data_IF_078607369051
#
_entry.id   IF_078607369051
#
_cell.length_a   1.000
_cell.length_b   1.000
_cell.length_c   1.000
_cell.angle_alpha   90.00
_cell.angle_beta   90.00
_cell.angle_gamma   90.00
#
_symmetry.space_group_name_H-M   'P 1'
#
loop_
_entity.id
_entity.type
_entity.pdbx_description
1 polymer ?
#
# COMPACT_ATOMS: atom_id res chain seq x y z
N UNK A 1 16.35 -13.12 -20.57
CA UNK A 1 15.33 -12.02 -20.76
C UNK A 1 15.96 -12.03 -18.74
N UNK A 2 17.11 -11.24 -18.72
CA UNK A 2 17.82 -10.97 -17.77
C UNK A 2 16.79 -9.42 -16.80
N UNK A 3 16.60 -8.31 -17.92
CA UNK A 3 16.02 -7.20 -17.79
C UNK A 3 14.47 -7.10 -16.82
N UNK A 4 13.83 -8.25 -16.25
CA UNK A 4 12.50 -8.61 -16.03
C UNK A 4 12.37 -9.24 -14.50
N UNK A 5 13.78 -9.78 -14.50
CA UNK A 5 14.35 -10.82 -13.47
C UNK A 5 12.78 -10.82 -12.25
N UNK A 6 12.12 -11.75 -13.24
CA UNK A 6 9.97 -11.97 -12.53
C UNK A 6 10.32 -12.65 -11.36
N UNK A 7 11.03 -13.44 -11.20
CA UNK A 7 11.72 -14.86 -9.89
C UNK A 7 12.28 -13.87 -9.08
N UNK A 8 13.40 -13.08 -9.34
CA UNK A 8 13.84 -12.65 -7.87
C UNK A 8 12.92 -11.46 -7.38
N UNK A 9 12.26 -10.50 -8.29
CA UNK A 9 11.11 -10.01 -7.79
C UNK A 9 10.19 -10.58 -7.29
N UNK A 10 9.84 -11.26 -7.69
CA UNK A 10 8.57 -12.22 -6.67
C UNK A 10 8.70 -12.79 -5.31
N UNK A 11 10.36 -12.56 -5.32
CA UNK A 11 10.90 -13.46 -3.94
C UNK A 11 11.07 -12.12 -3.06
N UNK A 12 11.71 -11.22 -3.70
CA UNK A 12 11.46 -9.88 -3.04
C UNK A 12 10.59 -9.35 -2.49
N UNK A 13 9.10 -9.38 -3.63
CA UNK A 13 8.56 -9.20 -3.10
C UNK A 13 7.44 -9.74 -1.89
N UNK A 14 7.91 -11.07 -1.61
CA UNK A 14 7.44 -11.76 -0.62
C UNK A 14 7.73 -11.65 1.07
N UNK A 15 9.30 -10.87 0.82
CA UNK A 15 10.00 -10.96 1.81
C UNK A 15 9.36 -9.31 2.79
N UNK A 16 8.61 -8.73 1.70
CA UNK A 16 8.63 -7.28 1.86
C UNK A 16 7.16 -7.44 1.96
N UNK A 17 6.31 -7.95 2.00
CA UNK A 17 4.86 -7.33 2.33
C UNK A 17 4.64 -8.03 3.64
N UNK A 18 3.17 -8.17 4.14
CA UNK A 18 2.99 -8.17 5.44
C UNK A 18 3.07 -10.00 5.32
N UNK A 19 3.42 -10.06 6.40
CA UNK A 19 3.28 -11.38 6.78
C UNK A 19 1.81 -11.95 6.67
N UNK A 20 1.36 -12.98 7.04
CA UNK A 20 0.35 -13.70 7.11
C UNK A 20 -0.62 -13.57 8.42
N UNK A 21 0.67 -13.81 9.91
CA UNK A 21 0.29 -13.34 11.04
C UNK A 21 -0.39 -11.79 11.30
N UNK A 22 0.79 -11.13 10.19
CA UNK A 22 0.34 -9.48 10.43
C UNK A 22 -0.98 -9.14 9.38
N UNK A 23 -1.03 -9.79 8.84
CA UNK A 23 -2.72 -10.27 7.85
C UNK A 23 -4.04 -10.03 9.12
N UNK A 24 -3.75 -11.64 9.77
CA UNK A 24 -4.39 -11.93 10.68
C UNK A 24 -4.52 -10.99 11.80
N UNK A 25 -3.89 -10.29 12.31
CA UNK A 25 -3.56 -9.53 13.51
C UNK A 25 -4.55 -7.96 12.78
N UNK A 26 -4.03 -7.69 11.83
CA UNK A 26 -4.74 -6.42 11.63
C UNK A 26 -6.14 -6.69 11.01
N UNK A 27 -6.49 -7.68 10.47
CA UNK A 27 -8.29 -8.00 10.37
C UNK A 27 -8.77 -8.40 11.78
N UNK A 28 -8.47 -9.03 12.61
CA UNK A 28 -8.66 -9.08 13.92
C UNK A 28 -9.20 -8.03 14.58
N UNK A 29 -7.85 -7.00 14.65
CA UNK A 29 -8.06 -5.95 15.35
C UNK A 29 -9.41 -4.92 14.42
N UNK A 30 -9.18 -5.05 13.11
CA UNK A 30 -10.14 -3.65 12.79
C UNK A 30 -11.70 -4.72 12.64
N UNK A 31 -11.62 -5.41 12.69
CA UNK A 31 -13.27 -6.39 12.95
C UNK A 31 -13.69 -5.86 14.21
N UNK A 32 -12.65 -6.42 15.24
CA UNK A 32 -13.00 -5.89 16.46
C UNK A 32 -13.57 -5.08 16.83
N UNK A 33 -12.62 -3.90 16.30
CA UNK A 33 -12.95 -2.29 16.91
C UNK A 33 -14.11 -1.99 16.08
N UNK A 34 -14.45 -2.13 14.50
CA UNK A 34 -15.53 -2.21 14.27
C UNK A 34 -17.24 -2.44 14.56
N UNK A 35 -16.98 -3.84 15.16
CA UNK A 35 -18.07 -4.45 15.76
C UNK A 35 -18.61 -3.88 17.00
N UNK A 36 -17.31 -3.17 17.81
CA UNK A 36 -17.08 -2.43 19.31
C UNK A 36 -17.79 -0.85 18.83
N UNK A 37 -18.22 -0.02 17.35
CA UNK A 37 -18.67 0.75 17.21
C UNK A 37 -20.15 0.69 16.96
N UNK A 38 -20.28 -0.46 16.13
CA UNK A 38 -21.57 -1.15 16.12
C UNK A 38 -22.72 -1.18 16.81
N UNK A 39 -21.90 -1.99 18.15
CA UNK A 39 -22.46 -1.95 19.32
C UNK A 39 -22.14 -0.98 20.41
N UNK A 40 -21.90 0.15 20.32
CA UNK A 40 -22.02 1.18 21.12
C UNK A 40 -23.02 2.07 21.32
N UNK A 41 -23.45 1.84 22.31
CA UNK A 41 -25.10 2.47 22.20
C UNK A 41 -25.32 4.36 22.09
N UNK A 42 -24.13 4.64 22.37
CA UNK A 42 -24.04 6.19 22.53
C UNK A 42 -23.46 6.38 20.81
N UNK A 43 -22.36 6.02 20.57
CA UNK A 43 -21.85 5.82 19.27
C UNK A 43 -22.77 5.55 17.83
N UNK A 44 -23.67 4.79 18.37
CA UNK A 44 -24.78 3.96 17.06
C UNK A 44 -25.60 5.43 16.88
N UNK A 45 -26.00 6.19 17.41
CA UNK A 45 -26.96 7.46 16.94
C UNK A 45 -25.96 8.46 15.94
N UNK A 46 -24.51 8.44 15.92
CA UNK A 46 -24.12 9.43 14.99
C UNK A 46 -23.26 8.70 13.68
N UNK A 47 -22.99 7.39 14.01
CA UNK A 47 -22.51 6.39 13.05
C UNK A 47 -23.31 5.87 12.29
N UNK A 48 -23.01 6.52 10.71
CA UNK A 48 -23.77 5.58 9.46
C UNK A 48 -23.20 3.89 9.00
N UNK A 49 -21.43 4.08 9.01
CA UNK A 49 -20.71 3.32 8.19
C UNK A 49 -19.67 3.38 8.80
N UNK A 50 -18.58 1.98 8.32
CA UNK A 50 -17.52 2.40 8.66
C UNK A 50 -16.31 1.37 7.62
N UNK A 51 -15.51 1.52 7.31
CA UNK A 51 -15.01 1.05 5.90
C UNK A 51 -13.21 1.82 6.56
N UNK A 52 -12.56 0.55 5.58
CA UNK A 52 -10.86 0.86 5.52
C UNK A 52 -10.83 1.43 4.48
N UNK A 53 -9.52 2.54 4.63
CA UNK A 53 -8.75 3.10 4.02
C UNK A 53 -7.46 2.78 4.30
N UNK A 54 -6.19 3.66 3.55
CA UNK A 54 -5.25 3.70 3.71
C UNK A 54 -4.26 2.50 2.62
N UNK A 55 -2.78 2.47 3.36
CA UNK A 55 -2.03 1.28 2.46
C UNK A 55 -2.30 0.18 2.52
N UNK A 56 -3.09 -0.65 3.80
CA UNK A 56 -3.59 -1.67 4.18
C UNK A 56 -4.98 -1.91 2.98
N UNK A 57 -5.51 -0.86 2.47
CA UNK A 57 -6.94 -1.71 1.29
C UNK A 57 -6.54 -1.22 0.56
N UNK A 58 -5.22 -0.37 0.10
CA UNK A 58 -4.93 -0.03 -1.56
C UNK A 58 -3.59 -1.23 -2.36
N UNK A 59 -3.57 -2.32 -0.78
CA UNK A 59 -2.71 -3.21 -0.83
C UNK A 59 -1.02 -2.42 -1.46
N UNK A 60 -0.65 -1.36 -0.80
CA UNK A 60 0.53 -0.68 -0.72
C UNK A 60 1.31 -0.97 0.27
N UNK A 61 0.77 -1.52 1.69
CA UNK A 61 0.99 -1.41 2.85
C UNK A 61 2.76 -2.50 2.51
N UNK A 62 3.33 -2.51 3.36
CA UNK A 62 4.80 -3.20 3.17
C UNK A 62 5.34 -3.35 4.84
N UNK A 63 6.02 -4.41 4.78
CA UNK A 63 6.47 -4.90 6.24
C UNK A 63 7.01 -4.08 6.50
N UNK A 64 6.55 -3.67 8.21
CA UNK A 64 7.07 -2.43 9.24
C UNK A 64 8.47 -3.18 9.94
N UNK A 65 9.51 -2.25 10.20
CA UNK A 65 10.74 -2.24 10.16
C UNK A 65 10.95 -1.85 11.90
N UNK A 66 12.04 -2.29 12.73
CA UNK A 66 12.72 -1.54 13.57
C UNK A 66 11.56 -1.46 14.60
N UNK A 67 11.11 -2.56 15.01
CA UNK A 67 9.95 -2.36 16.12
C UNK A 67 8.66 -2.11 15.80
N UNK A 68 8.87 -1.15 14.92
CA UNK A 68 7.17 -0.99 14.15
C UNK A 68 6.51 -1.13 14.12
N UNK A 69 5.09 -1.44 14.63
CA UNK A 69 3.32 -2.54 14.20
C UNK A 69 3.01 -1.52 12.35
N UNK A 70 2.16 -2.35 12.15
CA UNK A 70 1.43 -2.65 11.07
C UNK A 70 0.64 -1.66 11.43
N UNK A 71 0.02 -0.34 10.67
CA UNK A 71 -1.26 0.00 10.93
C UNK A 71 -2.30 -0.02 9.72
N UNK A 72 -3.29 0.37 10.22
CA UNK A 72 -4.78 0.30 9.21
C UNK A 72 -5.74 0.97 9.65
N UNK A 73 -6.08 1.86 9.00
CA UNK A 73 -6.78 3.27 8.53
C UNK A 73 -8.41 3.08 8.59
N UNK A 74 -9.01 3.37 9.35
CA UNK A 74 -10.83 3.18 9.68
C UNK A 74 -11.73 4.29 9.44
N UNK A 75 -11.94 4.71 8.18
CA UNK A 75 -12.98 5.86 8.26
C UNK A 75 -14.40 5.30 8.90
N UNK A 76 -14.89 5.89 10.01
CA UNK A 76 -16.02 6.27 10.32
C UNK A 76 -17.01 7.46 9.66
N UNK A 77 -17.60 6.64 8.84
CA UNK A 77 -18.64 8.06 8.54
C UNK A 77 -20.01 8.27 9.33
N UNK A 78 -20.15 9.34 9.65
CA UNK A 78 -20.68 9.89 10.59
C UNK A 78 -22.02 11.08 9.79
N UNK A 79 -23.80 11.07 10.96
CA UNK A 79 -24.47 12.28 10.42
C UNK A 79 -23.98 13.04 11.12
N UNK A 80 -22.91 13.85 11.76
CA UNK A 80 -22.57 15.23 12.33
C UNK A 80 -22.53 16.06 11.29
N UNK A 81 -22.76 17.20 11.61
CA UNK A 81 -23.18 18.35 10.87
C UNK A 81 -21.88 19.20 10.86
N UNK A 82 -20.76 19.26 9.86
CA UNK A 82 -19.62 20.25 10.29
C UNK A 82 -19.69 21.58 10.31
N UNK A 83 -21.46 22.09 9.93
CA UNK A 83 -21.57 23.59 10.18
C UNK A 83 -22.16 24.06 11.66
N UNK A 84 -22.06 23.04 12.44
CA UNK A 84 -22.51 22.91 13.80
C UNK A 84 -21.71 22.17 14.92
N UNK A 85 -20.96 20.97 13.99
CA UNK A 85 -19.81 20.54 15.41
C UNK A 85 -19.06 20.82 14.52
N UNK A 86 -17.62 21.18 15.83
CA UNK A 86 -16.14 21.59 15.21
C UNK A 86 -15.51 20.21 15.31
N UNK A 87 -14.27 20.25 14.78
CA UNK A 87 -13.46 19.29 14.41
C UNK A 87 -12.78 18.87 15.76
N UNK A 88 -12.70 19.41 16.83
CA UNK A 88 -12.60 19.04 18.13
C UNK A 88 -13.48 17.95 19.06
N UNK A 89 -14.79 18.59 18.81
CA UNK A 89 -15.93 18.04 19.49
C UNK A 89 -16.26 16.81 18.74
N UNK A 90 -16.26 16.96 17.52
CA UNK A 90 -16.35 15.67 16.58
C UNK A 90 -15.19 14.60 16.68
N UNK A 91 -14.06 14.67 16.88
CA UNK A 91 -13.41 13.63 17.53
C UNK A 91 -13.34 13.31 19.52
N UNK A 92 -13.72 14.08 19.88
CA UNK A 92 -13.79 13.89 21.36
C UNK A 92 -15.37 13.00 21.67
N UNK A 93 -16.17 13.59 20.88
CA UNK A 93 -17.38 12.14 20.71
C UNK A 93 -17.16 10.68 20.98
N UNK A 94 -15.62 10.46 20.06
CA UNK A 94 -14.97 8.96 20.49
C UNK A 94 -14.64 8.34 21.96
N UNK A 95 -13.61 9.80 22.61
CA UNK A 95 -13.23 9.51 23.90
C UNK A 95 -13.38 8.54 24.47
N UNK A 96 -14.88 8.81 25.22
CA UNK A 96 -15.66 7.89 26.34
C UNK A 96 -15.67 6.52 25.74
N UNK A 97 -15.97 5.83 24.86
CA UNK A 97 -15.84 4.52 23.68
C UNK A 97 -14.41 4.13 23.65
N UNK A 98 -13.37 4.84 23.63
CA UNK A 98 -11.61 4.67 23.39
C UNK A 98 -11.47 4.09 24.76
N UNK A 99 -11.88 5.18 26.22
CA UNK A 99 -11.32 4.97 27.43
C UNK A 99 -12.23 3.65 27.80
N UNK A 100 -13.38 3.37 27.62
CA UNK A 100 -13.89 2.22 27.90
C UNK A 100 -13.21 0.61 27.38
N UNK A 101 -12.85 0.88 25.92
CA UNK A 101 -12.44 -0.13 24.95
C UNK A 101 -10.71 -0.28 25.14
N UNK A 102 -10.03 0.95 24.88
CA UNK A 102 -8.52 1.06 24.73
C UNK A 102 -8.12 1.77 25.63
N UNK A 103 -8.44 1.94 27.01
CA UNK A 103 -7.97 2.47 28.38
C UNK A 103 -6.46 2.50 28.42
N UNK A 104 -5.54 3.48 28.34
CA UNK A 104 -4.25 3.59 27.86
C UNK A 104 -3.22 3.13 26.83
N UNK A 105 -4.13 3.39 25.50
CA UNK A 105 -3.63 2.31 24.73
C UNK A 105 -3.80 3.32 23.47
N UNK A 106 -4.79 4.78 23.06
CA UNK A 106 -4.97 5.60 22.69
C UNK A 106 -4.39 6.81 22.79
N UNK A 107 -4.16 8.09 21.69
CA UNK A 107 -3.73 9.06 21.86
C UNK A 107 -4.08 9.85 20.38
N UNK A 108 -4.23 11.41 20.86
CA UNK A 108 -5.08 12.63 19.50
C UNK A 108 -4.16 12.45 18.26
N UNK A 109 -4.18 12.51 17.74
CA UNK A 109 -3.69 12.97 16.44
C UNK A 109 -4.32 14.18 16.05
N UNK A 110 -3.56 14.55 14.60
CA UNK A 110 -4.20 15.97 14.08
C UNK A 110 -5.91 15.50 13.71
N UNK A 111 -5.83 14.51 12.60
CA UNK A 111 -6.81 14.04 12.07
C UNK A 111 -7.76 12.90 12.94
N UNK A 112 -7.30 12.31 13.63
CA UNK A 112 -7.79 10.67 14.07
C UNK A 112 -7.38 10.54 15.64
N UNK A 113 -8.31 9.51 15.94
CA UNK A 113 -7.62 8.88 17.50
C UNK A 113 -6.47 7.80 16.60
N UNK A 114 -4.97 7.71 17.44
CA UNK A 114 -4.44 6.24 17.15
C UNK A 114 -4.66 5.30 18.29
N UNK A 115 -4.83 4.43 18.20
CA UNK A 115 -4.74 3.13 18.91
C UNK A 115 -3.73 1.95 18.67
N UNK A 116 -2.99 2.02 19.65
CA UNK A 116 -1.93 1.10 20.11
C UNK A 116 -1.85 -0.13 20.23
N UNK A 117 -1.91 -1.36 19.52
CA UNK A 117 -2.35 -2.81 20.38
C UNK A 117 -0.53 -3.39 20.16
N UNK A 118 -0.69 -4.32 20.44
CA UNK A 118 0.46 -4.86 20.42
C UNK A 118 1.53 -5.26 19.51
N UNK A 119 0.43 -5.66 18.39
CA UNK A 119 1.65 -5.78 16.75
C UNK A 119 0.61 -4.92 15.60
N UNK A 120 -0.08 -3.84 15.73
CA UNK A 120 -1.13 -3.48 14.93
C UNK A 120 -1.48 -1.97 15.70
N UNK A 121 -1.13 -0.56 15.10
CA UNK A 121 -2.00 0.59 15.02
C UNK A 121 -3.34 0.48 14.68
N UNK A 122 -3.89 0.89 14.86
CA UNK A 122 -5.39 1.67 14.61
C UNK A 122 -5.43 2.93 14.29
N UNK A 123 -5.58 3.22 13.15
CA UNK A 123 -5.90 5.03 12.94
C UNK A 123 -7.77 5.00 13.14
N UNK A 124 -8.49 5.40 13.31
CA UNK A 124 -10.01 6.10 13.77
C UNK A 124 -9.99 7.54 13.27
N UNK A 125 -11.15 7.30 12.21
CA UNK A 125 -11.13 8.86 11.45
C UNK A 125 -12.53 8.77 11.25
N UNK A 126 -13.12 9.76 12.23
CA UNK A 126 -14.58 10.16 12.31
C UNK A 126 -14.61 11.09 10.54
N UNK A 127 -15.72 11.41 10.69
CA UNK A 127 -16.14 12.19 9.21
C UNK A 127 -17.55 12.65 9.72
N UNK A 128 -17.81 14.30 8.57
CA UNK A 128 -19.32 14.10 8.58
C UNK A 128 -19.57 14.26 7.60
N UNK A 129 -21.23 13.98 7.40
CA UNK A 129 -21.97 14.04 6.15
C UNK A 129 -21.68 14.39 5.36
N UNK A 130 -21.03 14.12 3.71
CA UNK A 130 -21.89 15.28 2.82
C UNK A 130 -22.59 15.93 2.55
N UNK A 131 -24.05 15.36 2.72
CA UNK A 131 -25.34 15.89 2.38
C UNK A 131 -26.35 15.32 3.23
N UNK A 132 -27.26 16.02 3.60
CA UNK A 132 -28.68 15.84 4.21
C UNK A 132 -29.69 14.49 3.85
N UNK A 133 -29.33 13.95 2.50
CA UNK A 133 -29.20 12.58 1.83
C UNK A 133 -29.28 11.40 2.61
N UNK A 134 -28.32 11.35 3.67
CA UNK A 134 -27.82 10.64 4.29
C UNK A 134 -28.70 9.56 5.02
N UNK A 135 -30.09 9.91 5.21
CA UNK A 135 -31.17 9.15 6.23
C UNK A 135 -31.65 8.08 5.07
N UNK A 136 -31.51 8.47 3.81
CA UNK A 136 -31.96 7.37 3.12
C UNK A 136 -31.06 6.10 2.26
N UNK A 137 -29.80 6.61 2.30
CA UNK A 137 -28.45 5.85 2.44
C UNK A 137 -28.35 5.12 3.44
N UNK A 138 -28.69 5.42 4.88
CA UNK A 138 -28.20 4.30 5.99
C UNK A 138 -29.01 3.34 6.19
N UNK A 139 -30.09 3.36 4.99
CA UNK A 139 -31.42 1.96 5.13
C UNK A 139 -31.01 1.46 4.01
N UNK A 140 -29.99 1.44 3.36
CA UNK A 140 -29.31 0.29 2.13
C UNK A 140 -28.13 0.13 2.49
N UNK A 141 -27.58 0.30 3.71
CA UNK A 141 -25.75 -0.01 4.18
C UNK A 141 -25.54 -1.11 4.40
N UNK A 142 -26.66 -2.15 3.90
CA UNK A 142 -25.85 -3.95 4.36
C UNK A 142 -24.94 -4.00 3.07
N UNK A 143 -23.88 -3.09 2.28
CA UNK A 143 -23.35 -3.73 1.14
C UNK A 143 -21.41 -3.74 1.35
N UNK A 144 -21.28 -3.47 2.53
CA UNK A 144 -20.06 -2.71 2.90
C UNK A 144 -18.64 -3.56 3.34
N UNK A 145 -19.29 -4.91 3.93
CA UNK A 145 -19.25 -5.97 4.34
C UNK A 145 -18.38 -6.69 3.02
N UNK A 146 -19.29 -6.49 2.32
CA UNK A 146 -18.62 -7.83 0.78
C UNK A 146 -17.61 -7.09 0.39
N UNK A 147 -17.83 -5.51 0.44
CA UNK A 147 -16.58 -4.74 -0.29
C UNK A 147 -15.08 -4.78 0.42
N UNK A 148 -14.95 -4.83 1.15
CA UNK A 148 -13.60 -4.99 2.34
C UNK A 148 -13.28 -6.63 2.28
N UNK A 149 -14.30 -7.31 2.25
CA UNK A 149 -14.05 -8.82 1.90
C UNK A 149 -13.52 -9.11 0.32
N UNK A 150 -13.99 -8.63 -1.01
CA UNK A 150 -13.30 -8.50 -1.93
C UNK A 150 -11.77 -8.10 -2.60
N UNK A 151 -12.16 -7.31 -1.17
CA UNK A 151 -10.58 -6.10 -1.37
C UNK A 151 -9.05 -7.05 -0.81
N UNK A 152 -9.56 -7.68 0.37
CA UNK A 152 -8.41 -8.66 1.16
C UNK A 152 -8.19 -10.16 0.22
N UNK A 153 -9.81 -10.60 -0.99
CA UNK A 153 -9.30 -11.44 -1.14
C UNK A 153 -8.31 -10.98 -2.86
N UNK A 154 -8.63 -10.16 -3.28
CA UNK A 154 -7.70 -9.20 -4.48
C UNK A 154 -5.97 -9.18 -3.57
N UNK A 155 -5.95 -8.25 -2.77
CA UNK A 155 -4.11 -9.30 -2.00
C UNK A 155 -3.63 -10.37 -2.01
N UNK A 156 -5.03 -11.35 -2.13
CA UNK A 156 -4.82 -12.66 -2.10
C UNK A 156 -4.25 -12.99 -3.32
N UNK A 157 -4.98 -12.41 -4.40
CA UNK A 157 -4.91 -12.60 -5.52
C UNK A 157 -3.64 -12.16 -6.47
N UNK A 158 -3.33 -10.89 -5.84
CA UNK A 158 -1.75 -10.44 -6.03
C UNK A 158 -0.60 -10.86 -5.46
N UNK A 159 -0.85 -11.97 -4.03
CA UNK A 159 0.04 -12.67 -3.78
C UNK A 159 0.30 -13.94 -4.55
N UNK A 160 -0.80 -14.48 -5.35
CA UNK A 160 -0.49 -15.49 -5.92
C UNK A 160 -0.42 -15.97 -7.74
N UNK A 161 0.63 -14.97 -8.10
CA UNK A 161 0.63 -14.81 -9.87
C UNK A 161 -0.30 -14.05 -10.51
N UNK A 162 0.67 -12.99 -11.05
CA UNK A 162 0.31 -12.27 -12.04
C UNK A 162 0.07 -12.68 -13.21
N UNK A 163 -0.27 -13.94 -13.74
CA UNK A 163 -0.74 -14.50 -14.76
C UNK A 163 -2.19 -14.96 -14.37
N UNK A 164 -3.09 -15.09 -13.80
CA UNK A 164 -4.29 -15.40 -13.68
C UNK A 164 -5.54 -14.16 -13.55
N UNK A 165 -5.06 -12.74 -13.81
CA UNK A 165 -5.80 -11.90 -13.01
C UNK A 165 -6.47 -11.08 -13.82
N UNK A 166 -6.74 -10.94 -14.88
CA UNK A 166 -6.91 -9.41 -15.73
C UNK A 166 -8.72 -9.98 -15.51
N UNK A 167 -9.47 -11.43 -15.74
CA UNK A 167 -10.46 -11.33 -15.19
C UNK A 167 -11.07 -11.03 -13.91
N UNK A 168 -10.03 -11.30 -12.88
CA UNK A 168 -10.94 -11.30 -11.11
C UNK A 168 -10.91 -9.57 -11.03
N UNK A 169 -9.99 -9.09 -11.59
CA UNK A 169 -9.54 -8.15 -11.27
C UNK A 169 -10.92 -7.05 -11.69
N UNK A 170 -11.29 -7.37 -13.20
CA UNK A 170 -12.35 -6.41 -13.51
C UNK A 170 -13.66 -7.31 -13.22
N UNK A 171 -14.01 -8.43 -12.51
CA UNK A 171 -14.78 -8.57 -11.50
C UNK A 171 -15.10 -8.06 -10.20
N UNK A 172 -14.12 -7.68 -9.09
CA UNK A 172 -13.77 -7.58 -8.59
C UNK A 172 -14.67 -5.38 -8.73
N UNK A 173 -14.01 -5.13 -9.59
CA UNK A 173 -14.01 -3.34 -10.37
C UNK A 173 -15.46 -3.21 -10.17
N UNK A 174 -16.50 -4.11 -10.94
CA UNK A 174 -18.03 -4.57 -11.45
C UNK A 174 -18.38 -4.59 -10.14
N UNK A 175 -18.01 -4.97 -9.01
CA UNK A 175 -18.75 -5.34 -7.78
C UNK A 175 -18.57 -4.03 -7.30
N UNK A 176 -17.30 -3.96 -6.90
CA UNK A 176 -17.18 -1.93 -6.35
C UNK A 176 -17.94 -1.19 -7.17
N UNK A 177 -18.09 -1.21 -8.33
CA UNK A 177 -18.79 0.06 -8.57
C UNK A 177 -20.15 -0.29 -8.63
N UNK A 178 -20.70 -1.39 -8.54
CA UNK A 178 -21.96 -1.69 -8.62
C UNK A 178 -22.47 -1.36 -6.90
N UNK A 179 -21.76 -1.23 -5.87
CA UNK A 179 -21.40 -1.01 -4.36
C UNK A 179 -21.37 0.41 -4.31
N UNK A 180 -20.86 1.01 -4.94
CA UNK A 180 -20.53 2.90 -4.99
C UNK A 180 -21.40 3.22 -5.43
N UNK A 181 -22.28 3.02 -6.70
CA UNK A 181 -23.78 3.39 -6.70
C UNK A 181 -25.10 3.61 -5.87
N UNK A 182 -24.66 2.29 -5.20
CA UNK A 182 -26.24 1.99 -3.82
C UNK A 182 -26.09 3.42 -3.02
N UNK A 183 -24.92 4.06 -2.58
CA UNK A 183 -25.01 5.25 -1.77
C UNK A 183 -24.75 6.35 -2.26
N UNK A 184 -25.67 8.19 -2.25
CA UNK A 184 -24.72 9.05 -2.70
C UNK A 184 -23.32 9.73 -2.07
N UNK A 185 -23.10 9.16 -0.61
CA UNK A 185 -22.23 9.71 -0.06
C UNK A 185 -21.21 8.88 -0.58
N UNK A 186 -20.96 7.75 -1.34
CA UNK A 186 -19.84 7.10 -1.57
C UNK A 186 -19.07 7.45 -2.98
N UNK A 187 -20.09 8.74 -3.85
CA UNK A 187 -19.92 9.40 -4.83
C UNK A 187 -19.24 11.13 -4.53
N UNK A 188 -19.48 11.18 -3.03
CA UNK A 188 -18.96 12.47 -2.83
C UNK A 188 -17.83 12.47 -1.85
N UNK A 189 -16.71 13.98 -1.80
CA UNK A 189 -16.01 13.98 -0.76
C UNK A 189 -16.95 13.77 0.60
N UNK A 190 -16.13 13.17 1.87
CA UNK A 190 -16.22 13.50 3.27
C UNK A 190 -15.13 14.49 3.39
N UNK A 191 -15.75 14.72 4.84
CA UNK A 191 -15.27 15.57 5.38
C UNK A 191 -14.16 15.32 6.73
N UNK A 192 -12.93 15.11 7.02
CA UNK A 192 -12.55 14.79 8.10
C UNK A 192 -11.88 15.98 9.25
N UNK A 193 -12.21 16.05 10.68
CA UNK A 193 -11.66 16.93 11.17
C UNK A 193 -10.46 17.13 11.66
N UNK A 194 -10.07 18.32 11.16
CA UNK A 194 -8.12 18.81 11.29
C UNK A 194 -8.43 19.29 12.99
N UNK A 195 -7.64 19.13 13.83
CA UNK A 195 -7.11 19.88 14.82
C UNK A 195 -6.15 20.61 14.97
N UNK A 196 -5.51 20.86 13.48
CA UNK A 196 -4.49 21.56 13.80
C UNK A 196 -4.67 23.00 12.94
N UNK A 197 -5.49 22.68 12.35
CA UNK A 197 -5.96 23.92 11.65
C UNK A 197 -7.55 24.06 12.19
N UNK A 198 -7.94 24.00 12.75
CA UNK A 198 -9.46 24.18 13.54
C UNK A 198 -10.66 24.10 12.28
N UNK A 199 -10.29 22.95 10.93
CA UNK A 199 -11.22 23.26 9.90
C UNK A 199 -11.75 21.60 9.56
N UNK A 200 -12.85 21.42 9.30
CA UNK A 200 -12.89 19.99 8.40
C UNK A 200 -12.38 20.47 6.87
N UNK A 201 -11.79 19.29 6.53
CA UNK A 201 -11.07 19.17 5.32
C UNK A 201 -11.37 18.41 4.34
N UNK A 202 -11.80 18.37 3.10
CA UNK A 202 -11.99 17.08 2.42
C UNK A 202 -11.29 16.04 1.87
N UNK A 203 -12.10 14.97 1.68
CA UNK A 203 -11.36 13.79 1.69
C UNK A 203 -12.25 12.77 0.49
N UNK A 204 -11.13 12.10 -0.47
CA UNK A 204 -12.32 11.09 -0.98
C UNK A 204 -11.74 9.91 -0.80
N UNK A 205 -11.11 8.83 0.07
CA UNK A 205 -10.78 7.67 0.23
C UNK A 205 -11.53 6.78 -1.06
N UNK A 206 -12.52 6.65 -1.26
CA UNK A 206 -13.26 5.75 -2.48
C UNK A 206 -12.60 5.90 -3.77
N UNK A 207 -12.82 7.24 -4.25
CA UNK A 207 -11.68 7.55 -5.28
C UNK A 207 -10.22 7.16 -5.45
N UNK A 208 -9.33 7.46 -4.08
CA UNK A 208 -8.35 6.91 -4.16
C UNK A 208 -8.11 5.46 -3.87
N UNK A 209 -9.16 5.18 -3.71
CA UNK A 209 -8.89 3.10 -3.93
C UNK A 209 -9.15 2.64 -4.87
N UNK A 210 -10.48 3.43 -5.61
CA UNK A 210 -10.81 3.32 -7.18
C UNK A 210 -9.83 3.89 -8.18
N UNK A 211 -9.41 4.70 -8.07
CA UNK A 211 -7.82 5.17 -9.27
C UNK A 211 -7.11 4.10 -8.91
N UNK A 212 -6.29 3.28 -7.65
CA UNK A 212 -5.22 2.87 -7.52
C UNK A 212 -5.68 1.49 -7.59
N UNK A 213 -7.10 0.83 -8.08
CA UNK A 213 -7.14 -0.49 -9.40
C UNK A 213 -7.32 -0.53 -10.45
N UNK A 214 -7.24 1.28 -11.01
CA UNK A 214 -7.66 1.37 -12.55
C UNK A 214 -6.07 1.53 -12.63
N UNK A 215 -5.19 2.40 -12.32
CA UNK A 215 -3.83 2.45 -12.45
C UNK A 215 -3.12 1.18 -12.01
N UNK A 216 -3.87 -0.06 -11.34
CA UNK A 216 -2.97 -1.15 -10.98
C UNK A 216 -3.28 -1.99 -12.77
N UNK A 217 -4.54 -1.91 -13.09
CA UNK A 217 -4.71 -2.40 -14.33
C UNK A 217 -4.25 -1.91 -15.63
N UNK A 218 -4.34 -0.92 -15.68
CA UNK A 218 -3.04 -0.20 -16.52
C UNK A 218 -1.63 -0.56 -16.58
N UNK A 219 -1.45 -0.98 -15.36
CA UNK A 219 -0.01 -1.23 -15.54
C UNK A 219 0.29 -2.80 -15.20
N UNK A 220 -0.52 -3.59 -15.82
CA UNK A 220 -0.96 -4.95 -16.09
C UNK A 220 -0.70 -5.82 -14.97
N UNK A 221 -1.21 -4.97 -13.59
CA UNK A 221 -1.39 -5.54 -12.49
C UNK A 221 0.28 -5.33 -11.47
N UNK A 222 1.08 -4.92 -11.88
CA UNK A 222 2.40 -3.98 -11.58
C UNK A 222 2.57 -3.15 -10.56
N UNK A 223 1.78 -2.27 -10.78
CA UNK A 223 1.77 -1.14 -10.03
C UNK A 223 1.57 -0.51 -8.74
N UNK A 224 0.66 -1.42 -7.70
CA UNK A 224 0.84 -2.25 -6.28
C UNK A 224 2.21 -2.65 -6.29
N UNK A 225 3.11 -3.79 -7.02
CA UNK A 225 4.33 -3.83 -6.47
C UNK A 225 5.28 -2.85 -6.68
N UNK A 226 5.11 -2.06 -7.58
CA UNK A 226 5.83 -0.82 -7.70
C UNK A 226 6.22 0.06 -6.67
N UNK A 227 4.99 0.46 -6.28
CA UNK A 227 4.68 0.78 -4.85
C UNK A 227 5.34 0.67 -3.71
N UNK A 228 4.90 -0.59 -3.76
CA UNK A 228 5.56 -1.69 -2.52
C UNK A 228 7.49 -1.52 -2.47
N UNK A 229 7.77 -1.52 -3.84
CA UNK A 229 9.50 -1.68 -3.86
C UNK A 229 10.00 -0.22 -3.11
N UNK A 230 9.34 0.57 -4.29
CA UNK A 230 9.97 2.05 -4.31
C UNK A 230 9.39 2.64 -2.97
N UNK A 231 8.56 2.25 -1.69
CA UNK A 231 8.08 2.79 -0.31
C UNK A 231 9.67 1.62 0.49
N UNK A 232 9.80 0.39 0.26
CA UNK A 232 10.80 -0.19 0.98
C UNK A 232 12.20 0.77 0.43
N UNK A 233 12.47 0.27 -0.86
CA UNK A 233 13.57 1.30 -1.12
C UNK A 233 14.02 2.50 0.10
N UNK A 234 12.29 3.56 -0.24
CA UNK A 234 12.81 4.36 0.90
C UNK A 234 13.35 4.16 2.69
N UNK A 235 12.49 2.74 3.19
CA UNK A 235 12.74 2.47 4.55
C UNK A 235 13.70 1.99 4.41
N UNK A 236 14.55 1.11 3.26
CA UNK A 236 15.89 0.46 3.32
C UNK A 236 16.93 1.54 3.58
N UNK A 237 17.11 2.44 3.00
CA UNK A 237 18.35 3.35 2.68
C UNK A 237 18.21 4.64 3.66
N UNK A 238 16.89 4.69 4.04
CA UNK A 238 16.64 6.17 4.68
C UNK A 238 15.21 6.10 5.52
N UNK A 239 15.92 5.54 6.83
CA UNK A 239 14.90 4.61 8.08
C UNK A 239 14.54 6.05 8.79
N UNK A 240 15.39 7.47 9.00
CA UNK A 240 15.26 7.93 10.03
C UNK A 240 14.13 9.44 9.23
N UNK A 241 14.24 9.31 7.74
CA UNK A 241 13.51 10.25 7.14
C UNK A 241 12.00 9.85 6.77
N UNK A 242 11.13 11.27 7.61
CA UNK A 242 9.65 11.13 7.62
C UNK A 242 8.94 11.36 6.36
N UNK A 243 9.77 12.43 5.39
CA UNK A 243 9.12 12.68 3.95
C UNK A 243 9.84 12.93 2.81
N UNK A 244 9.20 12.21 1.85
CA UNK A 244 7.60 12.64 1.96
C UNK A 244 6.61 11.25 2.68
N UNK A 245 6.02 11.93 3.49
CA UNK A 245 4.78 10.44 4.05
C UNK A 245 4.46 9.38 2.67
N UNK A 246 3.72 8.22 3.28
CA UNK A 246 3.44 7.18 2.59
C UNK A 246 2.48 7.44 1.74
N UNK A 247 1.48 8.23 1.82
CA UNK A 247 0.53 8.47 0.80
C UNK A 247 1.06 9.28 -0.48
N UNK A 248 1.98 10.64 0.54
CA UNK A 248 2.36 11.87 -0.71
C UNK A 248 2.99 10.85 -1.56
N UNK A 249 3.99 9.93 -1.38
CA UNK A 249 4.79 9.53 -2.03
C UNK A 249 3.98 8.28 -2.94
N UNK A 250 3.50 7.24 -2.27
CA UNK A 250 2.58 6.77 -3.24
C UNK A 250 1.30 7.23 -4.32
N UNK A 251 0.98 8.46 -4.34
CA UNK A 251 0.79 9.61 -5.13
C UNK A 251 1.79 9.52 -6.33
N UNK A 252 2.66 10.22 -6.09
CA UNK A 252 3.69 11.02 -6.61
C UNK A 252 4.49 9.52 -7.65
N UNK A 253 4.51 8.24 -6.72
CA UNK A 253 5.04 7.29 -7.51
C UNK A 253 3.39 6.92 -8.80
N UNK A 254 2.42 7.06 -8.65
CA UNK A 254 1.35 7.19 -9.26
C UNK A 254 1.34 7.79 -10.76
N UNK A 255 2.04 9.17 -10.19
CA UNK A 255 1.67 9.82 -10.96
C UNK A 255 2.81 9.54 -12.33
N UNK A 256 3.84 9.30 -12.16
CA UNK A 256 5.37 9.10 -12.39
C UNK A 256 4.95 7.63 -13.34
N UNK A 257 4.18 6.37 -12.74
CA UNK A 257 4.28 5.32 -13.17
C UNK A 257 4.20 4.94 -14.31
N UNK A 258 4.48 4.63 -15.51
CA UNK A 258 4.10 4.96 -16.96
C UNK A 258 2.48 3.36 -16.99
N UNK A 259 1.72 3.70 -17.63
CA UNK A 259 0.64 2.84 -18.27
C UNK A 259 1.44 1.76 -18.79
N UNK A 260 1.16 0.17 -19.03
CA UNK A 260 1.43 -0.75 -20.01
C UNK A 260 2.65 -1.29 -19.55
N UNK A 261 3.27 -0.96 -18.28
CA UNK A 261 4.67 -1.63 -17.70
C UNK A 261 4.66 -3.19 -18.03
N UNK A 262 5.63 -3.98 -17.94
CA UNK A 262 5.54 -5.65 -18.09
C UNK A 262 5.98 -6.09 -16.80
N UNK A 263 7.16 -5.34 -16.39
CA UNK A 263 7.66 -6.11 -15.22
C UNK A 263 7.93 -5.03 -13.79
N UNK A 264 7.75 -5.15 -13.00
CA UNK A 264 8.06 -4.60 -11.40
C UNK A 264 9.46 -3.82 -11.17
N UNK A 265 10.66 -4.44 -11.58
CA UNK A 265 12.07 -3.75 -12.56
C UNK A 265 11.51 -2.78 -13.54
N UNK A 266 11.30 -2.94 -14.68
CA UNK A 266 10.66 -1.85 -15.49
C UNK A 266 10.01 -0.48 -14.45
N UNK A 267 8.73 -0.74 -14.22
CA UNK A 267 8.04 -0.12 -13.40
C UNK A 267 9.14 0.94 -12.39
N UNK A 268 9.84 0.00 -11.52
CA UNK A 268 10.80 0.63 -10.51
C UNK A 268 11.80 1.70 -11.22
N UNK A 269 12.10 1.28 -12.38
CA UNK A 269 13.01 2.08 -13.14
C UNK A 269 12.50 3.50 -13.86
N UNK A 270 11.45 3.41 -14.62
CA UNK A 270 11.01 4.12 -15.56
C UNK A 270 10.25 5.32 -14.32
N UNK A 271 9.73 4.62 -12.85
CA UNK A 271 9.31 5.46 -12.15
C UNK A 271 10.35 6.51 -11.46
N UNK A 272 11.26 6.42 -11.36
CA UNK A 272 12.94 6.57 -10.97
C UNK A 272 13.06 7.40 -11.53
N UNK A 273 13.33 7.44 -12.68
CA UNK A 273 14.17 8.21 -14.14
C UNK A 273 13.01 9.36 -14.44
N UNK A 274 11.38 9.23 -14.56
CA UNK A 274 10.91 10.28 -14.97
C UNK A 274 10.85 10.95 -13.64
N UNK A 275 10.74 10.91 -12.16
CA UNK A 275 10.66 11.65 -11.25
C UNK A 275 11.96 12.81 -11.40
N UNK A 276 13.39 11.54 -11.87
CA UNK A 276 14.15 12.52 -11.57
C UNK A 276 14.59 13.49 -12.83
N UNK A 277 13.90 12.95 -13.66
CA UNK A 277 13.80 14.17 -15.19
C UNK A 277 13.18 15.53 -15.58
N UNK A 278 11.48 14.55 -14.75
CA UNK A 278 10.63 15.59 -15.16
C UNK A 278 10.08 16.73 -14.03
N UNK A 279 10.76 16.30 -12.81
CA UNK A 279 10.17 17.30 -11.63
C UNK A 279 11.54 17.48 -10.68
N UNK A 280 12.31 18.25 -11.63
CA UNK A 280 13.73 18.83 -10.57
C UNK A 280 13.43 20.28 -9.46
N UNK A 281 11.59 19.99 -9.42
CA UNK A 281 10.99 21.31 -8.61
C UNK A 281 10.30 20.69 -7.98
N UNK A 282 9.53 21.13 -6.43
CA UNK A 282 8.50 20.33 -5.84
C UNK A 282 7.18 20.73 -6.83
N UNK A 283 6.57 19.28 -7.18
CA UNK A 283 5.16 19.73 -8.23
C UNK A 283 4.33 20.34 -6.83
N UNK A 284 3.39 20.69 -8.10
CA UNK A 284 1.62 20.54 -7.11
C UNK A 284 1.06 18.76 -7.85
N UNK A 285 1.02 18.52 -6.74
CA UNK A 285 0.10 17.21 -6.68
C UNK A 285 -1.20 17.42 -6.19
N UNK A 286 -2.19 17.34 -7.20
CA UNK A 286 -3.45 17.17 -7.25
C UNK A 286 -4.14 15.86 -6.60
N UNK A 287 -4.85 16.13 -5.43
CA UNK A 287 -5.60 15.04 -5.21
C UNK A 287 -6.19 14.51 -5.75
N UNK A 288 -6.37 12.50 -5.66
CA UNK A 288 -7.45 11.98 -6.71
C UNK A 288 -8.77 12.32 -6.50
N UNK A 289 -9.23 13.15 -5.66
CA UNK A 289 -10.69 12.73 -4.85
C UNK A 289 -11.11 13.91 -4.89
N UNK A 290 -10.25 15.14 -4.79
CA UNK A 290 -9.96 16.44 -3.97
C UNK A 290 -8.78 17.16 -5.12
N UNK A 291 -9.33 17.50 -6.08
CA UNK A 291 -8.34 18.34 -7.07
C UNK A 291 -7.69 19.54 -6.87
N UNK A 292 -8.48 20.11 -5.87
CA UNK A 292 -7.96 21.97 -5.03
C UNK A 292 -6.84 21.45 -4.04
N UNK A 293 -6.48 20.02 -4.22
CA UNK A 293 -5.59 19.73 -2.49
C UNK A 293 -4.41 19.44 -2.91
N UNK A 294 -3.24 20.00 -2.80
CA UNK A 294 -2.05 19.17 -3.11
C UNK A 294 -1.24 18.44 -2.12
N UNK A 295 -1.66 17.39 -2.48
CA UNK A 295 -1.07 16.39 -2.20
C UNK A 295 0.29 16.36 -1.23
N UNK A 296 1.21 17.25 -1.90
CA UNK A 296 2.43 17.67 -1.08
C UNK A 296 2.75 19.37 -0.79
N UNK A 297 1.32 20.00 -0.47
CA UNK A 297 1.01 21.08 0.45
C UNK A 297 1.83 21.24 1.72
N UNK A 298 2.37 20.38 2.53
CA UNK A 298 2.93 19.70 3.35
C UNK A 298 4.17 19.67 3.59
N UNK A 299 4.51 19.14 2.68
CA UNK A 299 6.22 19.13 1.93
C UNK A 299 6.59 20.43 2.00
N UNK A 300 7.73 20.61 2.80
CA UNK A 300 8.89 21.54 2.52
C UNK A 300 10.06 21.38 1.39
N UNK A 301 10.20 23.05 1.19
CA UNK A 301 10.57 22.63 -0.26
C UNK A 301 12.46 22.05 -0.45
N UNK A 302 13.01 22.54 0.91
CA UNK A 302 14.28 21.41 1.30
C UNK A 302 14.32 20.35 1.34
N UNK A 303 13.12 19.72 2.00
CA UNK A 303 13.02 18.27 1.89
C UNK A 303 12.74 17.48 0.88
N UNK A 304 11.94 18.25 0.46
CA UNK A 304 11.63 17.87 -1.13
C UNK A 304 13.14 17.88 -2.07
N UNK A 305 14.08 18.61 -1.92
CA UNK A 305 15.12 18.90 -2.44
C UNK A 305 16.57 17.23 -2.06
N UNK A 306 16.12 17.57 -0.76
CA UNK A 306 16.84 16.43 -0.27
C UNK A 306 16.36 14.89 -0.50
N UNK A 307 14.72 14.94 -0.65
CA UNK A 307 14.35 13.74 -1.54
C UNK A 307 14.64 13.59 -3.11
N UNK A 308 14.65 14.56 -3.44
CA UNK A 308 14.82 14.38 -5.30
C UNK A 308 16.09 14.03 -5.80
N UNK A 309 17.26 14.22 -4.82
CA UNK A 309 18.11 13.83 -4.69
C UNK A 309 18.51 12.17 -4.49
N UNK A 310 18.11 11.90 -3.42
CA UNK A 310 18.07 10.38 -3.27
C UNK A 310 17.58 9.57 -4.18
N UNK A 311 16.04 10.34 -5.22
CA UNK A 311 15.86 9.44 -6.33
C UNK A 311 17.04 9.50 -7.35
N UNK A 312 17.36 10.90 -7.30
CA UNK A 312 18.04 10.52 -8.73
C UNK A 312 19.42 9.37 -8.73
N UNK A 313 20.12 9.36 -7.80
CA UNK A 313 20.94 8.27 -7.46
C UNK A 313 20.37 7.22 -7.34
N UNK A 314 18.90 6.17 -6.58
CA UNK A 314 18.09 5.17 -6.93
C UNK A 314 17.63 4.98 -8.43
N UNK A 315 18.15 6.28 -9.36
CA UNK A 315 17.26 6.03 -10.69
C UNK A 315 18.63 5.37 -11.68
N UNK A 316 19.63 6.16 -10.96
CA UNK A 316 21.30 5.75 -11.99
C UNK A 316 21.38 4.33 -11.76
N UNK A 317 21.46 3.86 -10.48
CA UNK A 317 20.89 2.62 -9.76
C UNK A 317 20.15 1.12 -10.46
N UNK A 318 18.86 1.97 -10.00
CA UNK A 318 17.97 1.07 -11.25
C UNK A 318 18.05 1.10 -12.77
N UNK A 319 18.50 2.14 -13.36
CA UNK A 319 18.62 1.98 -14.82
C UNK A 319 20.29 0.16 -14.69
N UNK A 320 20.88 0.75 -13.83
CA UNK A 320 22.18 -0.02 -14.49
C UNK A 320 21.84 -1.67 -14.21
N UNK A 321 20.52 -1.22 -13.04
CA UNK A 321 20.55 -3.07 -13.06
C UNK A 321 19.25 -3.29 -13.93
N UNK A 322 18.21 -2.56 -14.25
CA UNK A 322 17.90 -3.17 -15.31
C UNK A 322 18.38 -3.51 -16.57
N UNK A 323 19.65 -2.88 -17.64
CA UNK A 323 20.48 -2.46 -18.37
C UNK A 323 21.02 -3.83 -18.15
N UNK A 324 21.39 -4.09 -16.90
CA UNK A 324 22.58 -5.69 -16.51
C UNK A 324 22.53 -6.77 -17.93
N UNK A 325 23.89 -7.07 -18.36
CA UNK A 325 23.52 -8.28 -19.50
C UNK A 325 23.35 -9.69 -18.56
N UNK A 326 23.99 -9.48 -17.16
CA UNK A 326 23.58 -10.85 -16.66
C UNK A 326 22.87 -10.50 -15.54
N UNK A 327 22.28 -11.79 -14.61
CA UNK A 327 21.90 -11.65 -13.33
C UNK A 327 22.57 -11.43 -12.31
N UNK A 328 23.38 -11.92 -12.30
CA UNK A 328 24.75 -11.78 -11.14
C UNK A 328 24.77 -10.09 -11.10
N UNK A 329 25.20 -9.12 -12.18
CA UNK A 329 25.46 -8.02 -12.42
C UNK A 329 23.88 -7.21 -11.95
N UNK A 330 22.79 -7.61 -12.62
CA UNK A 330 21.71 -7.26 -12.57
C UNK A 330 20.59 -7.39 -10.82
N UNK A 331 21.29 -8.43 -10.10
CA UNK A 331 21.29 -8.84 -8.64
C UNK A 331 21.83 -7.81 -7.66
N UNK A 332 23.08 -7.66 -8.21
CA UNK A 332 23.97 -6.92 -7.38
C UNK A 332 23.80 -5.39 -7.20
N UNK A 333 23.36 -4.73 -8.12
CA UNK A 333 22.43 -3.36 -8.70
C UNK A 333 21.35 -3.36 -7.89
N UNK A 334 20.67 -4.07 -7.87
CA UNK A 334 18.84 -3.88 -7.47
C UNK A 334 19.23 -4.28 -5.88
N UNK A 335 20.14 -5.06 -4.99
CA UNK A 335 20.62 -4.86 -3.83
C UNK A 335 21.06 -3.83 -3.43
N UNK A 336 21.47 -3.28 -3.97
CA UNK A 336 22.41 -1.92 -3.46
C UNK A 336 20.81 -0.76 -3.28
N UNK A 337 19.92 -0.88 -3.71
CA UNK A 337 18.80 -0.03 -3.59
C UNK A 337 17.73 -1.10 -2.50
N UNK A 338 17.50 -2.19 -2.86
CA UNK A 338 16.52 -2.84 -2.06
C UNK A 338 17.13 -3.31 -0.80
N UNK A 339 18.36 -3.67 -0.31
CA UNK A 339 19.23 -4.18 0.78
C UNK A 339 19.03 -5.39 0.29
N UNK A 340 19.40 -6.17 1.56
CA UNK A 340 19.73 -8.09 1.62
C UNK A 340 18.04 -8.77 1.51
N UNK A 341 16.87 -7.72 1.39
CA UNK A 341 15.64 -8.46 1.05
C UNK A 341 15.37 -8.43 -0.37
N UNK A 342 16.13 -8.10 -1.26
CA UNK A 342 16.64 -8.39 -2.62
C UNK A 342 17.04 -9.99 -2.66
N UNK A 343 16.80 -10.84 -3.43
CA UNK A 343 17.99 -11.81 -4.02
C UNK A 343 18.84 -12.15 -3.70
N UNK A 344 19.76 -12.86 -3.27
CA UNK A 344 21.54 -12.66 -3.56
C UNK A 344 21.74 -12.78 -5.43
N UNK A 345 22.80 -12.48 -5.58
CA UNK A 345 23.07 -12.98 -7.15
C UNK A 345 23.73 -14.53 -7.26
N UNK A 346 23.32 -15.58 -8.66
CA UNK A 346 23.59 -16.75 -8.25
C UNK A 346 24.91 -17.27 -8.15
N UNK A 347 25.36 -17.91 -7.26
CA UNK A 347 26.85 -18.74 -6.75
C UNK A 347 26.94 -18.57 -8.42
N UNK A 348 28.72 -18.07 -8.66
CA UNK A 348 29.19 -18.96 -9.28
C UNK A 348 29.59 -20.65 -9.40
N UNK A 349 28.68 -21.08 -9.71
CA UNK A 349 29.29 -22.88 -9.50
C UNK A 349 31.06 -22.86 -10.13
N UNK A 350 31.28 -23.21 -8.96
CA UNK A 350 33.12 -23.28 -9.23
C UNK A 350 33.12 -24.29 -10.19
N UNK A 351 33.69 -24.40 -11.71
CA UNK A 351 33.47 -25.37 -12.84
C UNK A 351 32.99 -26.29 -11.82
N UNK A 352 32.45 -27.08 -12.81
CA UNK A 352 33.01 -28.48 -13.22
C UNK A 352 34.04 -28.93 -12.74
N UNK A 353 34.21 -29.75 -12.01
CA UNK A 353 35.49 -30.47 -12.38
C UNK A 353 34.73 -31.87 -12.51
N UNK A 354 35.06 -31.62 -13.96
CA UNK A 354 35.11 -32.97 -14.31
C UNK A 354 35.99 -34.15 -14.11
N UNK A 355 35.78 -34.67 -13.28
CA UNK A 355 37.19 -35.96 -12.61
C UNK A 355 37.01 -36.42 -14.17
N UNK A 356 38.38 -36.27 -15.02
CA UNK A 356 38.16 -37.27 -15.90
C UNK A 356 38.52 -38.83 -15.74
N UNK A 357 37.23 -39.60 -15.98
CA UNK A 357 36.81 -40.52 -15.43
C UNK A 357 38.05 -41.68 -16.11
N UNK A 358 38.85 -41.95 -14.75
CA UNK A 358 40.00 -43.15 -15.01
C UNK A 358 39.31 -44.21 -16.20
N UNK A 359 39.66 -44.25 -17.25
CA UNK A 359 39.68 -45.36 -17.51
C UNK A 359 40.53 -46.62 -17.81
N UNK A 360 40.16 -46.99 -16.00
CA UNK A 360 40.87 -48.29 -15.70
C UNK A 360 40.15 -49.66 -16.65
N UNK A 361 40.43 -49.62 -17.94
CA UNK A 361 40.54 -51.06 -18.40
C UNK A 361 40.25 -52.14 -17.69
N UNK A 362 39.95 -52.44 -17.20
CA UNK A 362 39.74 -54.25 -16.26
C UNK A 362 39.16 -54.91 -17.13
N UNK A 363 39.47 -55.95 -18.30
CA UNK A 363 39.69 -56.69 -18.92
C UNK A 363 38.38 -57.65 -18.18
N UNK A 364 37.22 -58.05 -18.26
CA UNK A 364 36.24 -58.55 -17.82
C UNK A 364 35.80 -59.87 -18.93
N UNK A 365 36.66 -61.33 -18.53
CA UNK A 365 36.76 -62.27 -19.32
C UNK A 365 35.44 -62.77 -19.12
N UNK A 366 34.98 -63.08 -20.41
CA UNK A 366 33.63 -63.61 -20.92
C UNK A 366 33.21 -64.95 -20.16
N UNK A 367 31.95 -64.95 -18.79
CA UNK A 367 31.46 -65.83 -18.51
C UNK A 367 30.10 -66.70 -19.76
N UNK A 368 30.49 -68.04 -19.97
CA UNK A 368 29.48 -68.30 -20.62
C UNK A 368 28.31 -68.51 -19.98
N UNK A 369 26.99 -68.28 -20.08
CA UNK A 369 25.63 -68.93 -19.46
C UNK A 369 25.47 -70.12 -20.58
N UNK A 370 25.03 -71.37 -19.50
CA UNK A 370 24.99 -72.31 -20.05
C UNK A 370 23.30 -72.43 -19.37
#
# INVERSE_FOLDING_TARGET
MVQKMTTYFSDFLKEIRLTENQVTELKSAHETLRQRLKEDEDLSAYTVETFLQGSYKRSTAVRPKNGKRSDVDIIIVTNLDKNTVTPEEALDKFEPFLEKHYSGKFQKQGRSWGIEMSHVDLDVVPTSAPSETVEEAVNNSFITTSVDIEYEKMDESYKAYGFLQKNNLNKAFSMFEKSATDAAWKNEPLYIPDRETDNWEKTHPLEQIRWTIDKNSACNGHYVNVVKAIKWWRKEKYPDVKHPKSYPLEHFIGDCCSDGIESVAEGVTLTLERIANDYPAKPFLSDRGVPEHDVFGRLEEDVYNDFYDTVKDAAKIARKAYDADTIEEAATEWRKLFGNKFPEPPKRSSGNQFTERNEDSRNIEGGRFA
#
